data_IF_411105042456
#
_entry.id   IF_411105042456
#
_cell.length_a   1.000
_cell.length_b   1.000
_cell.length_c   1.000
_cell.angle_alpha   90.00
_cell.angle_beta   90.00
_cell.angle_gamma   90.00
#
_symmetry.space_group_name_H-M   'P 1'
#
loop_
_entity.id
_entity.type
_entity.pdbx_description
1 polymer ?
#
# COMPACT_ATOMS: atom_id res chain seq x y z
N UNK A 1 9.77 -17.74 -6.40
CA UNK A 1 9.44 -19.20 -6.50
C UNK A 1 7.96 -19.59 -6.96
N UNK A 2 6.92 -19.22 -6.12
CA UNK A 2 5.69 -19.75 -6.28
C UNK A 2 4.81 -19.90 -7.96
N UNK A 3 5.76 -19.10 -8.46
CA UNK A 3 5.08 -18.59 -9.80
C UNK A 3 5.72 -19.64 -11.00
N UNK A 4 7.22 -20.63 -10.51
CA UNK A 4 7.70 -21.38 -11.33
C UNK A 4 7.35 -22.54 -10.87
N UNK A 5 6.91 -22.92 -9.75
CA UNK A 5 6.12 -24.51 -8.78
C UNK A 5 4.80 -23.94 -9.52
N UNK A 6 4.05 -23.38 -9.41
CA UNK A 6 2.69 -23.32 -10.59
C UNK A 6 2.98 -23.59 -11.98
N UNK A 7 4.04 -23.05 -12.56
CA UNK A 7 3.96 -23.09 -13.84
C UNK A 7 5.01 -24.86 -14.20
N UNK A 8 5.27 -25.53 -13.65
CA UNK A 8 5.68 -26.46 -13.93
C UNK A 8 4.39 -27.35 -13.24
N UNK A 9 3.42 -27.25 -12.60
CA UNK A 9 2.61 -27.57 -12.03
C UNK A 9 1.48 -27.83 -13.06
N UNK A 10 1.18 -26.60 -13.53
CA UNK A 10 0.54 -26.33 -14.51
C UNK A 10 0.87 -27.27 -15.94
N UNK A 11 1.93 -26.97 -15.91
CA UNK A 11 2.41 -27.65 -17.60
C UNK A 11 2.17 -29.51 -17.19
N UNK A 12 2.21 -29.82 -16.59
CA UNK A 12 2.12 -31.47 -16.28
C UNK A 12 1.01 -32.10 -15.88
N UNK A 13 0.09 -31.18 -15.82
CA UNK A 13 -1.07 -31.79 -15.47
C UNK A 13 -1.97 -31.46 -16.96
N UNK A 14 -1.95 -30.00 -17.82
CA UNK A 14 -2.28 -29.88 -18.93
C UNK A 14 -1.72 -30.59 -20.19
N UNK A 15 -0.62 -30.50 -20.44
CA UNK A 15 -0.21 -30.71 -21.65
C UNK A 15 0.71 -32.27 -21.57
N UNK A 16 1.60 -32.83 -20.96
CA UNK A 16 2.25 -33.88 -20.21
C UNK A 16 1.52 -35.12 -19.80
N UNK A 17 0.10 -34.96 -19.85
CA UNK A 17 -0.42 -35.85 -19.20
C UNK A 17 -0.21 -37.89 -19.82
N UNK A 18 -0.63 -37.17 -21.32
CA UNK A 18 -0.23 -38.55 -22.25
C UNK A 18 0.91 -39.29 -22.03
N UNK A 19 1.78 -38.66 -21.66
CA UNK A 19 3.63 -39.21 -21.47
C UNK A 19 4.00 -39.76 -20.66
N UNK A 20 4.88 -40.79 -20.86
CA UNK A 20 5.58 -41.65 -20.12
C UNK A 20 6.24 -41.22 -18.58
N UNK A 21 6.22 -41.91 -17.68
CA UNK A 21 6.41 -41.56 -16.02
C UNK A 21 7.67 -40.65 -15.80
N UNK A 22 8.90 -41.35 -16.84
CA UNK A 22 10.22 -39.98 -16.71
C UNK A 22 10.24 -38.79 -17.57
N UNK A 23 8.71 -38.79 -18.62
CA UNK A 23 8.86 -37.04 -19.00
C UNK A 23 8.45 -36.27 -18.49
N UNK A 24 7.19 -36.80 -17.71
CA UNK A 24 6.20 -36.22 -17.07
C UNK A 24 7.25 -35.78 -16.07
N UNK A 25 8.20 -35.88 -15.07
CA UNK A 25 8.25 -35.60 -14.08
C UNK A 25 9.99 -34.68 -14.38
N UNK A 26 10.41 -35.38 -15.62
CA UNK A 26 11.89 -34.74 -15.63
C UNK A 26 11.51 -33.36 -16.09
N UNK A 27 10.99 -33.34 -17.04
CA UNK A 27 10.37 -31.73 -17.75
C UNK A 27 10.07 -30.51 -17.00
N UNK A 28 9.37 -30.82 -15.45
CA UNK A 28 8.90 -29.86 -15.09
C UNK A 28 9.96 -29.61 -13.43
N UNK A 29 10.59 -30.77 -13.76
CA UNK A 29 12.03 -30.22 -12.57
C UNK A 29 12.89 -29.80 -12.86
N UNK A 30 13.45 -29.97 -14.62
CA UNK A 30 14.19 -29.22 -14.91
C UNK A 30 13.99 -27.45 -15.33
N UNK A 31 12.88 -26.99 -15.41
CA UNK A 31 12.71 -25.95 -15.68
C UNK A 31 12.31 -24.93 -14.07
N UNK A 32 12.39 -25.66 -13.19
CA UNK A 32 12.27 -25.22 -11.86
C UNK A 32 13.46 -25.13 -11.22
N UNK A 33 14.67 -26.19 -11.74
CA UNK A 33 15.81 -25.71 -11.87
C UNK A 33 16.52 -24.77 -12.75
N UNK A 34 16.27 -24.74 -13.70
CA UNK A 34 16.58 -23.60 -14.77
C UNK A 34 15.77 -22.10 -14.05
N UNK A 35 15.03 -22.24 -13.77
CA UNK A 35 14.21 -20.84 -13.22
C UNK A 35 14.48 -20.92 -11.87
N UNK A 36 15.11 -21.51 -11.10
CA UNK A 36 16.50 -21.13 -9.67
C UNK A 36 17.68 -20.67 -9.95
N UNK A 37 18.21 -21.58 -11.18
CA UNK A 37 19.94 -21.06 -11.64
C UNK A 37 19.16 -19.40 -12.12
N UNK A 38 18.73 -19.04 -12.66
CA UNK A 38 18.46 -17.99 -13.41
C UNK A 38 17.89 -16.62 -12.65
N UNK A 39 16.71 -17.41 -11.55
CA UNK A 39 16.65 -15.85 -10.00
C UNK A 39 17.97 -15.90 -9.34
N UNK A 40 18.91 -17.12 -9.06
CA UNK A 40 20.07 -17.15 -8.74
C UNK A 40 21.24 -15.67 -9.57
N UNK A 41 21.18 -16.12 -10.83
CA UNK A 41 21.68 -15.23 -11.65
C UNK A 41 21.41 -13.39 -11.56
N UNK A 42 20.23 -13.29 -11.69
CA UNK A 42 19.75 -11.93 -11.48
C UNK A 42 19.87 -11.51 -9.98
N UNK A 43 19.84 -12.15 -9.28
CA UNK A 43 20.59 -11.50 -7.85
C UNK A 43 22.00 -11.46 -7.60
N UNK A 44 22.65 -12.74 -7.86
CA UNK A 44 23.96 -12.18 -7.64
C UNK A 44 24.44 -11.44 -9.32
N UNK A 45 23.75 -10.49 -9.55
CA UNK A 45 24.12 -9.44 -10.82
C UNK A 45 25.41 -8.20 -9.71
N UNK A 46 26.67 -8.13 -10.39
CA UNK A 46 27.32 -7.47 -9.60
C UNK A 46 26.66 -6.10 -9.24
N UNK A 47 26.38 -5.32 -10.48
CA UNK A 47 25.84 -4.33 -10.47
C UNK A 47 24.71 -3.82 -9.12
N UNK A 48 23.76 -5.08 -9.37
CA UNK A 48 22.50 -4.70 -8.22
C UNK A 48 22.95 -4.76 -7.24
N UNK A 49 24.45 -5.51 -6.49
CA UNK A 49 24.50 -5.35 -5.21
C UNK A 49 25.51 -4.34 -5.08
N UNK A 50 26.25 -4.11 -5.75
CA UNK A 50 26.76 -2.50 -5.55
C UNK A 50 25.86 -1.19 -5.61
N UNK A 51 24.94 -0.97 -6.02
CA UNK A 51 23.64 -0.46 -5.67
C UNK A 51 22.58 -0.47 -4.31
N UNK A 52 22.70 -2.00 -4.27
CA UNK A 52 22.25 -2.24 -2.51
C UNK A 52 23.03 -1.81 -1.58
N UNK A 53 24.39 -1.61 -1.56
CA UNK A 53 25.46 -1.08 -0.97
C UNK A 53 25.43 0.30 -0.76
N UNK A 54 25.06 0.90 -2.02
CA UNK A 54 24.96 2.33 -2.14
C UNK A 54 24.16 3.16 -1.37
N UNK A 55 22.80 2.44 -1.64
CA UNK A 55 21.96 2.34 -0.60
C UNK A 55 21.49 2.19 0.75
N UNK A 56 22.26 1.10 1.12
CA UNK A 56 22.70 0.93 2.62
C UNK A 56 23.53 2.17 3.16
N UNK A 57 24.33 2.68 2.81
CA UNK A 57 25.03 3.95 3.00
C UNK A 57 23.97 5.13 2.73
N UNK A 58 23.02 5.37 2.03
CA UNK A 58 22.12 6.33 1.54
C UNK A 58 21.09 6.54 2.86
N UNK A 59 21.07 5.00 3.42
CA UNK A 59 19.85 4.82 4.41
C UNK A 59 20.59 4.90 5.44
N UNK A 60 21.63 4.82 5.98
CA UNK A 60 22.50 5.66 7.31
C UNK A 60 22.55 6.18 6.96
N UNK A 61 22.60 7.74 6.22
CA UNK A 61 22.60 8.88 6.22
C UNK A 61 20.85 9.45 6.64
N UNK A 62 20.19 8.57 6.91
CA UNK A 62 18.55 8.69 7.11
C UNK A 62 18.78 8.98 8.36
N UNK A 63 18.52 9.77 9.30
CA UNK A 63 18.27 10.19 10.42
C UNK A 63 17.46 9.91 10.95
N UNK A 64 16.65 8.38 11.23
CA UNK A 64 14.60 7.98 11.79
C UNK A 64 14.36 8.78 12.91
N UNK A 65 13.62 9.59 12.70
CA UNK A 65 12.94 10.40 14.28
C UNK A 65 12.78 9.59 14.98
N UNK A 66 12.99 9.99 16.54
CA UNK A 66 12.79 9.69 17.29
C UNK A 66 11.18 9.09 17.71
N UNK A 67 10.02 8.69 18.38
CA UNK A 67 9.01 8.44 18.87
C UNK A 67 8.03 9.47 19.65
N UNK A 68 9.43 10.26 20.36
CA UNK A 68 8.75 11.26 20.63
C UNK A 68 8.47 12.79 20.22
N UNK A 69 9.87 12.71 19.07
CA UNK A 69 9.59 13.55 18.00
C UNK A 69 8.45 13.31 17.41
N UNK A 70 7.89 12.48 17.08
CA UNK A 70 6.64 12.13 15.90
C UNK A 70 5.38 12.38 16.79
N UNK A 71 5.54 11.97 17.82
CA UNK A 71 4.27 12.58 18.89
C UNK A 71 4.48 14.18 19.15
N UNK A 72 5.31 14.80 19.12
CA UNK A 72 5.50 16.05 19.40
C UNK A 72 5.04 16.63 18.17
N UNK A 73 5.56 15.94 16.74
CA UNK A 73 5.15 16.34 15.73
C UNK A 73 3.67 16.04 15.34
N UNK A 74 3.69 15.44 15.42
CA UNK A 74 1.44 14.58 14.96
C UNK A 74 0.50 15.45 16.16
N UNK A 75 0.98 16.03 17.45
CA UNK A 75 0.25 16.43 18.05
C UNK A 75 0.07 18.27 17.45
N UNK A 76 1.11 18.45 17.00
CA UNK A 76 0.90 20.12 16.76
C UNK A 76 0.22 20.11 15.35
N UNK A 77 -0.02 18.91 14.52
CA UNK A 77 -0.88 19.13 13.47
C UNK A 77 -2.19 18.30 13.58
N UNK A 78 -2.07 17.76 14.47
CA UNK A 78 -3.87 17.50 14.92
C UNK A 78 -4.37 18.80 16.30
N UNK A 79 -3.45 19.43 16.66
CA UNK A 79 -4.10 21.12 17.44
C UNK A 79 -4.39 21.36 16.27
N UNK A 80 -3.89 21.70 15.19
CA UNK A 80 -4.18 23.25 14.44
C UNK A 80 -5.25 22.53 13.78
N UNK A 81 -5.86 21.11 13.28
CA UNK A 81 -6.69 20.67 12.62
C UNK A 81 -7.84 21.03 13.36
N UNK A 82 -7.73 20.46 14.69
CA UNK A 82 -9.02 20.82 15.34
C UNK A 82 -9.01 22.33 15.65
N UNK A 83 -8.49 22.70 15.65
CA UNK A 83 -8.62 24.62 15.78
C UNK A 83 -9.44 25.28 14.22
N UNK A 84 -8.75 24.50 13.30
CA UNK A 84 -9.33 25.06 12.03
C UNK A 84 -10.98 24.38 12.44
N UNK A 85 -10.95 23.25 12.25
CA UNK A 85 -12.18 22.86 12.76
C UNK A 85 -13.38 23.43 13.22
N UNK A 86 -13.13 23.54 14.67
CA UNK A 86 -13.46 24.82 15.58
C UNK A 86 -13.95 25.91 14.90
N UNK A 87 -13.12 26.84 14.33
CA UNK A 87 -13.42 27.99 13.75
C UNK A 87 -14.30 27.84 12.47
N UNK A 88 -14.45 26.40 11.81
CA UNK A 88 -15.47 26.51 10.30
C UNK A 88 -16.74 26.39 11.01
N UNK A 89 -16.59 25.10 12.40
CA UNK A 89 -18.19 24.92 12.65
C UNK A 89 -18.85 26.77 13.18
N UNK A 90 -17.59 27.34 14.34
CA UNK A 90 -17.96 28.67 14.48
C UNK A 90 -18.66 29.59 13.30
N UNK A 91 -18.17 29.55 12.02
CA UNK A 91 -19.19 29.88 10.83
C UNK A 91 -19.85 30.19 10.96
N UNK A 92 -20.51 28.29 10.44
CA UNK A 92 -21.32 27.12 10.30
C UNK A 92 -22.24 28.69 11.13
N UNK A 93 -22.13 27.90 11.97
CA UNK A 93 -23.37 28.67 13.18
C UNK A 93 -23.79 30.33 13.19
N UNK A 94 -22.54 30.91 12.68
CA UNK A 94 -22.80 32.48 12.52
C UNK A 94 -23.84 32.69 11.23
N UNK A 95 -23.29 31.90 9.97
CA UNK A 95 -24.39 31.70 8.99
C UNK A 95 -25.44 31.77 9.01
N UNK A 96 -25.57 30.43 9.88
CA UNK A 96 -26.97 29.90 9.89
C UNK A 96 -27.74 30.82 10.92
N UNK A 97 -27.42 31.09 11.53
CA UNK A 97 -28.52 32.36 12.49
C UNK A 97 -28.45 33.29 11.42
N UNK A 98 -27.76 33.79 10.81
CA UNK A 98 -27.83 35.09 10.47
C UNK A 98 -28.88 34.63 8.78
N UNK A 99 -28.92 33.62 8.12
CA UNK A 99 -29.62 33.46 7.61
C UNK A 99 -31.18 33.28 7.62
N UNK A 100 -31.68 32.54 8.96
CA UNK A 100 -32.61 32.41 9.92
C UNK A 100 -33.17 33.69 9.96
N UNK A 101 -32.12 34.57 10.39
CA UNK A 101 -32.51 36.18 10.51
C UNK A 101 -33.08 36.89 9.78
N UNK A 102 -32.50 36.40 8.63
CA UNK A 102 -33.20 37.14 7.51
C UNK A 102 -34.21 36.59 6.63
N UNK A 103 -34.76 35.24 7.17
CA UNK A 103 -36.19 34.64 7.10
C UNK A 103 -35.60 33.87 5.40
N UNK A 104 -34.48 33.43 5.04
CA UNK A 104 -34.25 32.69 4.24
C UNK A 104 -34.06 31.18 4.30
N UNK A 105 -34.20 30.53 5.27
CA UNK A 105 -34.11 29.29 6.13
C UNK A 105 -35.38 28.83 6.47
N UNK A 106 -36.50 27.83 5.85
CA UNK A 106 -37.09 27.12 6.33
C UNK A 106 -36.91 26.22 7.06
N UNK A 107 -35.92 26.12 8.30
CA UNK A 107 -35.68 24.77 9.24
C UNK A 107 -36.59 23.93 9.34
N UNK A 108 -37.94 24.31 9.19
CA UNK A 108 -38.89 23.15 9.51
C UNK A 108 -39.38 22.44 8.48
N UNK A 109 -38.94 22.68 7.19
CA UNK A 109 -38.87 21.65 6.14
C UNK A 109 -37.89 20.61 5.79
N UNK A 110 -36.80 20.76 6.23
CA UNK A 110 -35.59 19.85 6.41
C UNK A 110 -36.07 19.20 7.94
N UNK A 111 -36.53 19.29 9.13
CA UNK A 111 -36.77 18.42 10.05
C UNK A 111 -38.06 17.30 10.07
N UNK A 112 -38.72 17.82 8.85
CA UNK A 112 -40.26 16.88 8.90
C UNK A 112 -39.72 15.86 7.92
N UNK A 113 -38.85 15.52 7.32
CA UNK A 113 -38.67 14.44 6.37
C UNK A 113 -37.53 13.39 7.19
N UNK A 114 -38.03 12.93 8.38
CA UNK A 114 -37.62 12.02 9.18
C UNK A 114 -38.22 11.11 10.00
N UNK A 115 -39.52 11.03 9.58
CA UNK A 115 -40.56 10.12 10.16
C UNK A 115 -40.95 8.76 9.00
#
# INVERSE_FOLDING_TARGET
MAVVLWGAWSLSTTLLADYERPVRQGIPLAIAAAGLWFAFRVVNFPKFADFLISVEVEMDKVSWPDKTYLIRATMVVLGVMILMAAFLAAFDVFWFGLFDFIGFLDLDALQGDGG
#
